data_IF_938498490515
#
_entry.id   IF_938498490515
#
_cell.length_a   1.000
_cell.length_b   1.000
_cell.length_c   1.000
_cell.angle_alpha   90.00
_cell.angle_beta   90.00
_cell.angle_gamma   90.00
#
_symmetry.space_group_name_H-M   'P 1'
#
loop_
_entity.id
_entity.type
_entity.pdbx_description
1 polymer ?
#
# COMPACT_ATOMS: atom_id res chain seq x y z
N UNK A 1 0.11 88.09 -4.41
CA UNK A 1 0.38 87.09 -4.98
C UNK A 1 0.95 85.66 -4.12
N UNK A 2 -0.02 85.16 -4.31
CA UNK A 2 0.00 83.80 -3.30
C UNK A 2 0.50 82.47 -4.11
N UNK A 3 1.52 82.33 -3.28
CA UNK A 3 1.98 80.69 -3.54
C UNK A 3 1.42 79.70 -2.58
N UNK A 4 0.60 78.99 -3.53
CA UNK A 4 0.38 77.86 -2.76
C UNK A 4 1.04 76.72 -2.95
N UNK A 5 1.59 76.44 -1.50
CA UNK A 5 2.30 75.15 -1.20
C UNK A 5 1.43 74.21 -1.29
N UNK A 6 1.75 72.87 -2.05
CA UNK A 6 1.22 71.58 -1.73
C UNK A 6 1.63 70.92 -1.40
N UNK A 7 1.74 70.17 -0.05
CA UNK A 7 2.36 69.26 0.58
C UNK A 7 1.63 67.91 -0.22
N UNK A 8 2.54 67.24 -0.60
CA UNK A 8 2.22 65.89 -1.12
C UNK A 8 3.04 64.93 -0.10
N UNK A 9 1.87 64.42 0.47
CA UNK A 9 1.93 63.64 1.83
C UNK A 9 2.14 62.20 1.15
N UNK A 10 2.84 61.15 0.99
CA UNK A 10 3.23 60.05 0.94
C UNK A 10 2.89 59.49 1.69
N UNK A 11 1.88 58.48 1.71
CA UNK A 11 1.37 58.10 2.41
C UNK A 11 2.44 56.41 2.19
N UNK A 12 2.85 56.24 3.36
CA UNK A 12 3.72 54.54 2.64
C UNK A 12 2.82 53.78 3.82
N UNK A 13 2.05 52.81 2.92
CA UNK A 13 1.36 51.69 3.26
C UNK A 13 2.58 50.50 3.32
N UNK A 14 3.14 50.00 4.57
CA UNK A 14 3.34 49.40 5.32
C UNK A 14 2.98 48.18 4.63
N UNK A 15 3.10 47.51 4.05
CA UNK A 15 2.50 45.62 3.67
C UNK A 15 3.23 45.08 5.00
N UNK A 16 2.54 45.17 6.24
CA UNK A 16 2.81 44.39 7.05
C UNK A 16 2.51 42.82 6.75
N UNK A 17 3.74 42.24 6.25
CA UNK A 17 4.00 40.76 5.44
C UNK A 17 4.10 40.45 7.03
N UNK A 18 3.00 39.51 7.46
CA UNK A 18 3.01 38.94 8.26
C UNK A 18 4.06 37.56 8.24
N UNK A 19 4.55 37.34 9.11
CA UNK A 19 5.56 36.56 9.07
C UNK A 19 4.57 35.25 8.89
N UNK A 20 4.62 34.17 8.02
CA UNK A 20 4.23 33.29 7.69
C UNK A 20 4.75 32.10 9.17
N UNK A 21 3.44 32.02 9.99
CA UNK A 21 4.59 31.11 11.34
C UNK A 21 4.50 29.89 10.82
N UNK A 22 5.87 29.84 10.53
CA UNK A 22 6.61 28.68 10.01
C UNK A 22 6.30 27.69 11.48
N UNK A 23 4.74 26.48 11.12
CA UNK A 23 4.77 25.63 12.18
C UNK A 23 5.73 24.78 12.62
N UNK A 24 6.37 25.36 13.89
CA UNK A 24 7.38 24.65 14.56
C UNK A 24 7.11 23.11 14.54
N UNK A 25 8.19 22.50 14.02
CA UNK A 25 7.80 20.56 14.53
C UNK A 25 7.25 20.41 15.86
N UNK A 26 8.01 21.10 17.05
CA UNK A 26 7.87 20.79 18.44
C UNK A 26 6.01 21.00 18.84
N UNK A 27 5.41 21.73 18.36
CA UNK A 27 3.89 21.57 18.32
C UNK A 27 3.08 20.87 17.55
N UNK A 28 3.62 19.96 16.57
CA UNK A 28 3.24 19.34 15.55
C UNK A 28 2.31 18.10 16.36
N UNK A 29 1.00 17.52 16.25
CA UNK A 29 -0.11 18.38 15.42
C UNK A 29 -0.77 19.12 16.30
N UNK A 30 -0.94 20.51 15.61
CA UNK A 30 -1.44 21.45 15.76
C UNK A 30 -3.35 21.80 16.07
N UNK A 31 -3.52 20.42 15.14
CA UNK A 31 -5.09 20.39 14.59
C UNK A 31 -5.42 18.70 14.68
N UNK A 32 -6.51 17.81 14.52
CA UNK A 32 -6.35 17.03 13.84
C UNK A 32 -6.10 16.56 13.20
N UNK A 33 -5.46 15.04 12.78
CA UNK A 33 -4.53 14.24 11.50
C UNK A 33 -5.95 13.26 10.86
N UNK A 34 -5.82 13.60 9.60
CA UNK A 34 -6.54 12.99 9.27
C UNK A 34 -5.69 11.67 8.39
N UNK A 35 -5.91 10.33 8.81
CA UNK A 35 -5.37 9.13 7.66
C UNK A 35 -6.30 8.88 6.26
N UNK A 36 -6.38 8.87 5.51
CA UNK A 36 -7.44 8.66 4.12
C UNK A 36 -6.68 7.23 3.75
N UNK A 37 -7.49 5.94 4.24
CA UNK A 37 -7.62 4.85 4.01
C UNK A 37 -8.19 4.32 2.32
N UNK A 38 -7.79 4.22 1.70
CA UNK A 38 -8.37 3.99 0.30
C UNK A 38 -9.17 2.28 -0.08
N UNK A 39 -9.60 2.43 1.19
CA UNK A 39 -10.03 0.70 1.41
C UNK A 39 -11.51 0.61 2.33
N UNK A 40 -12.81 0.01 1.98
CA UNK A 40 -13.97 -0.13 3.00
C UNK A 40 -13.00 -0.22 4.52
N UNK A 41 -14.09 0.16 5.22
CA UNK A 41 -13.48 -0.13 6.75
C UNK A 41 -13.55 -1.37 7.19
N UNK A 42 -12.66 -2.17 7.78
CA UNK A 42 -12.77 -3.23 8.23
C UNK A 42 -11.51 -4.50 7.34
N UNK A 43 -10.97 -3.92 6.51
CA UNK A 43 -9.83 -4.66 5.77
C UNK A 43 -8.70 -4.33 6.45
N UNK A 44 -8.05 -5.13 5.71
CA UNK A 44 -6.86 -5.30 6.51
C UNK A 44 -5.95 -3.99 6.25
N UNK A 45 -5.86 -3.31 5.51
CA UNK A 45 -5.68 -1.78 5.41
C UNK A 45 -6.12 -0.69 6.34
N UNK A 46 -7.44 -1.23 6.60
CA UNK A 46 -8.06 -0.34 7.43
C UNK A 46 -7.78 -0.36 9.61
N UNK A 47 -7.33 -2.08 9.52
CA UNK A 47 -7.33 -2.21 10.54
C UNK A 47 -5.67 -1.58 10.95
N UNK A 48 -5.06 -2.05 10.34
CA UNK A 48 -3.27 -1.65 10.86
C UNK A 48 -3.13 0.39 10.83
N UNK A 49 -4.71 0.36 10.02
CA UNK A 49 -4.39 2.50 9.95
C UNK A 49 -5.15 2.61 11.36
N UNK A 50 -6.15 1.78 11.66
CA UNK A 50 -6.66 2.00 13.17
C UNK A 50 -6.18 2.03 14.70
N UNK A 51 -4.99 1.00 14.45
CA UNK A 51 -3.81 0.84 15.16
C UNK A 51 -3.05 1.85 15.57
N UNK A 52 -2.76 2.02 14.29
CA UNK A 52 -1.40 2.96 14.17
C UNK A 52 -2.06 4.15 14.49
N UNK A 53 -2.95 4.74 14.32
CA UNK A 53 -3.86 6.25 14.41
C UNK A 53 -4.27 6.14 15.83
N UNK A 54 -4.49 4.96 16.69
CA UNK A 54 -4.61 4.85 18.12
C UNK A 54 -3.62 5.10 19.00
N UNK A 55 -2.09 5.03 18.30
CA UNK A 55 -0.74 4.54 18.78
C UNK A 55 -0.17 6.25 18.79
N UNK A 56 -0.26 6.54 17.62
CA UNK A 56 0.02 7.69 17.53
C UNK A 56 -1.01 9.04 17.76
N UNK A 57 -2.57 8.85 18.32
CA UNK A 57 -2.80 9.99 19.24
C UNK A 57 -2.21 9.96 20.66
N UNK A 58 -1.71 8.45 21.60
CA UNK A 58 -1.24 8.66 22.67
C UNK A 58 0.14 9.08 22.88
N UNK A 59 0.98 9.15 21.64
CA UNK A 59 2.12 9.58 21.60
C UNK A 59 1.61 11.07 21.28
N UNK A 60 0.81 11.69 20.60
CA UNK A 60 0.58 13.08 20.59
C UNK A 60 -0.25 13.49 21.51
N UNK A 61 -0.15 12.90 22.95
CA UNK A 61 -0.96 13.47 24.18
C UNK A 61 -2.20 13.81 23.89
N UNK A 62 -2.95 12.96 23.23
CA UNK A 62 -4.51 12.71 22.93
C UNK A 62 -5.39 13.00 22.16
N UNK A 63 -3.94 14.12 20.65
CA UNK A 63 -4.42 14.53 19.41
C UNK A 63 -5.16 13.67 19.05
N UNK A 64 -6.48 14.30 18.45
CA UNK A 64 -7.00 13.18 17.54
C UNK A 64 -6.69 12.92 16.04
N UNK A 65 -6.12 11.34 15.76
CA UNK A 65 -5.69 10.83 14.59
C UNK A 65 -7.28 10.29 14.18
N UNK A 66 -7.69 10.78 12.98
CA UNK A 66 -8.86 10.25 12.87
C UNK A 66 -8.96 9.29 10.52
N UNK A 67 -9.50 8.30 11.28
CA UNK A 67 -9.58 7.29 9.73
C UNK A 67 -10.34 7.94 8.68
N UNK A 68 -10.56 8.25 7.70
CA UNK A 68 -11.22 8.61 6.51
C UNK A 68 -11.39 7.37 5.46
N UNK A 69 -12.08 6.19 5.45
CA UNK A 69 -11.84 5.21 4.14
C UNK A 69 -12.76 6.11 3.37
N UNK A 70 -12.13 6.00 1.98
CA UNK A 70 -12.94 6.42 0.44
C UNK A 70 -12.10 5.50 -0.59
N UNK A 71 -12.81 4.42 -0.35
CA UNK A 71 -12.61 3.51 -1.27
C UNK A 71 -13.18 4.05 -2.62
N UNK A 72 -12.67 3.32 -3.98
CA UNK A 72 -13.19 3.15 -5.33
C UNK A 72 -12.28 3.80 -6.39
N UNK A 73 -12.42 3.16 -7.68
CA UNK A 73 -11.43 3.53 -8.77
C UNK A 73 -10.31 2.80 -8.57
N UNK A 74 -9.74 1.71 -7.97
CA UNK A 74 -8.60 1.35 -7.54
C UNK A 74 -7.48 1.66 -6.93
N UNK A 75 -8.13 2.55 -5.72
CA UNK A 75 -7.72 3.11 -4.67
C UNK A 75 -7.64 4.79 -5.18
N UNK A 76 -7.72 5.26 -6.32
CA UNK A 76 -7.57 6.32 -7.46
C UNK A 76 -8.46 7.71 -6.46
N UNK A 77 -9.64 7.29 -6.30
CA UNK A 77 -10.56 8.78 -5.50
C UNK A 77 -9.52 8.97 -4.18
N UNK A 78 -9.38 8.19 -3.43
CA UNK A 78 -8.35 8.61 -1.82
C UNK A 78 -7.36 8.94 -2.13
N UNK A 79 -6.49 8.68 -3.08
CA UNK A 79 -5.54 9.09 -3.31
C UNK A 79 -5.43 10.56 -4.29
N UNK A 80 -6.51 10.93 -4.79
CA UNK A 80 -6.53 12.73 -5.94
C UNK A 80 -7.30 13.05 -4.66
N UNK A 81 -7.77 12.48 -3.65
CA UNK A 81 -8.10 13.23 -2.85
C UNK A 81 -7.33 14.35 -2.07
N UNK A 82 -6.04 13.14 -1.32
CA UNK A 82 -4.89 13.45 -0.57
C UNK A 82 -3.88 14.84 -1.16
N UNK A 83 -3.82 14.49 -2.54
CA UNK A 83 -2.56 15.11 -3.27
C UNK A 83 -2.96 16.53 -3.61
N UNK A 84 -4.42 16.96 -3.38
CA UNK A 84 -5.44 18.32 -3.40
C UNK A 84 -5.28 19.12 -2.01
N UNK A 85 -4.54 18.05 -0.81
CA UNK A 85 -5.17 18.69 0.21
C UNK A 85 -3.41 19.12 0.78
N UNK A 86 -4.31 20.36 1.51
CA UNK A 86 -3.01 21.19 1.91
C UNK A 86 -1.56 20.45 2.59
N UNK A 87 -0.41 20.94 2.25
CA UNK A 87 0.94 20.12 2.46
C UNK A 87 1.34 20.69 3.92
N UNK A 88 0.16 20.62 5.09
CA UNK A 88 1.49 20.79 6.56
C UNK A 88 0.97 19.86 7.46
N UNK A 89 0.90 18.27 6.72
CA UNK A 89 1.27 17.29 7.39
C UNK A 89 -0.11 16.72 8.02
N UNK A 90 -1.15 17.43 8.51
CA UNK A 90 -2.14 17.05 9.01
C UNK A 90 -2.91 16.05 8.31
N UNK A 91 -2.97 15.67 6.80
CA UNK A 91 -3.58 14.67 6.10
C UNK A 91 -2.82 14.42 5.05
N UNK A 92 -2.78 12.40 5.48
CA UNK A 92 -2.14 11.93 5.20
C UNK A 92 -2.80 10.58 4.51
N UNK A 93 -2.15 9.66 3.62
CA UNK A 93 -2.64 8.46 2.62
C UNK A 93 -1.83 7.36 3.22
N UNK A 94 -3.13 6.68 3.61
CA UNK A 94 -2.54 5.07 4.02
C UNK A 94 -2.07 4.44 2.57
N UNK A 95 -1.02 4.72 1.74
CA UNK A 95 -0.46 4.62 0.73
C UNK A 95 -0.10 2.47 0.69
N UNK A 96 -0.35 1.83 -0.55
CA UNK A 96 -0.30 0.59 -0.79
C UNK A 96 0.25 0.50 -1.84
N UNK A 97 0.38 -0.71 -2.58
CA UNK A 97 1.14 -1.33 -3.66
C UNK A 97 0.16 -0.12 -4.92
N UNK A 98 -1.43 -0.20 -5.06
CA UNK A 98 -1.86 0.49 -5.98
C UNK A 98 -1.74 1.86 -6.13
N UNK A 99 -1.11 2.55 -4.59
CA UNK A 99 0.03 3.60 -5.39
C UNK A 99 1.24 4.15 -6.35
N UNK A 100 1.87 2.80 -6.26
CA UNK A 100 2.62 2.17 -7.09
C UNK A 100 2.40 1.80 -8.53
N UNK A 101 1.11 0.75 -8.50
CA UNK A 101 1.10 0.13 -9.53
C UNK A 101 0.53 1.04 -11.16
N UNK A 102 -0.52 2.45 -9.94
CA UNK A 102 -1.45 2.73 -10.97
C UNK A 102 -0.82 3.55 -12.28
N UNK A 103 0.55 4.44 -11.70
CA UNK A 103 1.13 4.97 -12.52
C UNK A 103 1.93 4.17 -14.04
N UNK A 104 1.96 2.63 -13.46
CA UNK A 104 2.69 1.66 -14.75
C UNK A 104 1.25 1.11 -15.42
N UNK A 105 0.04 0.86 -15.31
CA UNK A 105 -0.97 0.70 -15.98
C UNK A 105 -2.20 1.95 -16.18
N UNK A 106 -1.93 2.80 -16.08
CA UNK A 106 -3.25 3.92 -16.36
C UNK A 106 -2.27 5.03 -16.50
N UNK A 107 -2.77 5.75 -17.56
CA UNK A 107 -2.00 6.94 -18.52
C UNK A 107 -2.58 8.51 -18.14
N UNK A 108 -3.99 8.35 -17.35
CA UNK A 108 -4.93 9.52 -17.41
C UNK A 108 -5.23 9.24 -15.99
N UNK A 109 -3.83 9.26 -14.66
CA UNK A 109 -4.22 9.69 -13.69
C UNK A 109 -4.60 11.05 -12.88
N UNK A 110 -5.14 11.35 -12.32
CA UNK A 110 -5.48 13.20 -11.64
C UNK A 110 -4.31 13.02 -10.19
N UNK A 111 -3.17 12.44 -10.16
CA UNK A 111 -1.93 12.72 -9.77
C UNK A 111 -0.81 12.13 -10.74
N UNK A 112 0.33 12.70 -9.73
CA UNK A 112 2.19 11.93 -9.99
C UNK A 112 2.30 11.68 -8.69
N UNK A 113 2.08 10.39 -8.80
CA UNK A 113 2.52 9.34 -7.49
C UNK A 113 4.36 10.15 -6.93
N UNK A 114 5.21 10.28 -7.65
CA UNK A 114 6.23 11.05 -7.29
C UNK A 114 6.14 12.65 -7.24
N UNK A 115 5.51 13.43 -7.79
CA UNK A 115 5.51 15.18 -7.39
C UNK A 115 4.72 14.92 -6.67
N UNK A 116 3.38 14.80 -6.69
CA UNK A 116 2.36 14.81 -5.33
C UNK A 116 2.33 15.00 -4.10
N UNK A 117 3.15 13.76 -4.06
CA UNK A 117 3.32 13.31 -2.52
C UNK A 117 5.10 13.32 -1.79
N UNK A 118 4.62 13.73 -0.57
CA UNK A 118 6.30 13.24 0.25
C UNK A 118 6.13 12.16 0.46
N UNK A 119 6.91 11.25 0.65
CA UNK A 119 6.84 10.37 1.31
C UNK A 119 7.27 10.51 2.75
N UNK A 120 6.46 9.70 3.89
CA UNK A 120 6.79 10.12 5.88
C UNK A 120 7.56 8.97 6.34
N UNK A 121 6.86 7.53 5.86
CA UNK A 121 7.23 6.41 6.18
C UNK A 121 6.75 4.87 6.04
N UNK A 122 7.26 3.45 5.72
CA UNK A 122 6.28 2.52 5.82
C UNK A 122 6.03 1.89 7.59
N UNK A 123 4.85 1.67 7.08
CA UNK A 123 4.00 1.00 8.95
C UNK A 123 4.63 -0.27 9.05
N UNK A 124 3.62 -1.02 7.78
CA UNK A 124 4.11 -2.66 7.48
C UNK A 124 4.29 -2.93 6.29
N UNK A 125 4.50 -4.12 6.20
CA UNK A 125 4.87 -5.64 4.97
C UNK A 125 3.80 -6.35 5.38
N UNK A 126 3.47 -6.76 4.48
CA UNK A 126 3.09 -8.26 4.66
C UNK A 126 2.99 -9.76 3.42
N UNK A 127 3.37 -10.29 3.75
CA UNK A 127 4.16 -11.46 2.89
C UNK A 127 2.75 -11.95 2.22
N UNK A 128 2.66 -12.04 0.73
CA UNK A 128 1.60 -12.49 -0.29
C UNK A 128 1.87 -14.25 -0.52
N UNK A 129 0.96 -15.08 -0.62
CA UNK A 129 0.84 -16.53 -0.42
C UNK A 129 0.37 -16.75 -2.02
N UNK A 130 0.85 -17.68 -3.11
CA UNK A 130 -0.26 -18.55 -3.50
C UNK A 130 -0.80 -19.58 -2.99
N UNK A 131 -1.91 -19.85 -2.25
CA UNK A 131 -3.04 -20.71 -1.98
C UNK A 131 -3.50 -21.57 -2.99
N UNK A 132 -3.99 -22.77 -2.80
CA UNK A 132 -5.00 -23.83 -3.73
C UNK A 132 -6.19 -24.31 -3.24
N UNK A 133 -7.69 -24.53 -3.42
CA UNK A 133 -8.52 -25.29 -3.32
C UNK A 133 -7.21 -26.58 -2.57
N UNK A 134 -8.16 -27.45 -1.63
CA UNK A 134 -7.64 -28.72 -1.13
C UNK A 134 -7.51 -29.49 -2.27
N UNK A 135 -8.54 -30.09 -2.99
CA UNK A 135 -9.01 -30.85 -4.17
C UNK A 135 -8.32 -30.72 -5.33
N UNK A 136 -7.64 -29.58 -5.42
CA UNK A 136 -6.48 -29.03 -6.75
C UNK A 136 -4.95 -30.60 -6.91
N UNK A 137 -5.15 -30.82 -7.56
CA UNK A 137 -3.94 -31.88 -7.53
C UNK A 137 -2.75 -31.48 -7.08
N UNK A 138 -2.47 -30.08 -7.93
CA UNK A 138 -0.89 -29.36 -7.80
C UNK A 138 -0.67 -28.88 -6.64
N UNK A 139 0.56 -29.25 -6.08
CA UNK A 139 1.05 -28.87 -4.18
C UNK A 139 2.10 -28.09 -4.11
N UNK A 140 2.71 -28.11 -5.76
CA UNK A 140 4.38 -27.31 -5.34
C UNK A 140 4.14 -26.12 -6.59
N UNK A 141 4.96 -25.03 -6.88
CA UNK A 141 4.79 -24.33 -8.12
C UNK A 141 4.84 -24.96 -9.04
N UNK A 142 6.04 -25.78 -9.18
CA UNK A 142 6.43 -26.95 -11.13
C UNK A 142 4.89 -27.51 -11.08
N UNK A 143 4.55 -27.89 -10.10
CA UNK A 143 3.37 -28.84 -10.47
C UNK A 143 1.84 -28.29 -10.63
N UNK A 144 2.42 -26.94 -10.73
CA UNK A 144 0.82 -26.12 -11.05
C UNK A 144 1.40 -25.76 -12.40
N UNK A 145 2.63 -25.64 -12.47
CA UNK A 145 2.72 -24.58 -13.88
C UNK A 145 2.67 -26.15 -14.66
N UNK A 146 3.13 -27.20 -14.67
CA UNK A 146 3.00 -28.26 -15.26
C UNK A 146 1.63 -28.82 -16.04
N UNK A 147 0.42 -28.49 -15.15
CA UNK A 147 -0.51 -28.85 -15.16
C UNK A 147 -1.37 -27.49 -16.19
N UNK A 148 -0.92 -25.89 -16.15
CA UNK A 148 -1.25 -24.99 -16.52
C UNK A 148 -0.63 -25.43 -17.84
N UNK A 149 0.21 -26.27 -17.98
CA UNK A 149 0.91 -26.46 -19.70
C UNK A 149 0.19 -27.51 -20.18
N UNK A 150 -0.44 -29.03 -19.47
CA UNK A 150 -1.13 -29.72 -20.17
C UNK A 150 -2.59 -29.04 -20.22
N UNK A 151 -3.24 -28.62 -19.57
CA UNK A 151 -4.38 -28.18 -19.81
C UNK A 151 -4.88 -27.19 -21.34
N UNK A 152 -6.26 -27.89 -21.60
CA UNK A 152 -6.12 -27.34 -22.99
C UNK A 152 -7.15 -26.06 -22.37
N UNK A 153 -6.90 -25.47 -21.71
CA UNK A 153 -8.05 -24.08 -21.50
C UNK A 153 -7.12 -23.53 -20.27
N UNK A 154 -6.81 -22.36 -20.20
CA UNK A 154 -6.12 -21.63 -19.19
C UNK A 154 -6.37 -22.02 -17.44
N UNK A 155 -5.70 -22.06 -17.06
CA UNK A 155 -5.64 -22.10 -15.21
C UNK A 155 -6.81 -20.98 -14.89
N UNK A 156 -7.86 -20.98 -13.74
CA UNK A 156 -8.27 -19.61 -13.61
C UNK A 156 -7.30 -19.78 -12.14
N UNK A 157 -6.89 -18.37 -12.08
CA UNK A 157 -6.64 -17.58 -10.81
C UNK A 157 -6.99 -16.40 -10.00
N UNK A 158 -7.12 -16.43 -8.95
CA UNK A 158 -7.99 -14.85 -8.26
C UNK A 158 -6.96 -14.21 -7.50
N UNK A 159 -7.43 -13.09 -6.94
CA UNK A 159 -7.17 -12.13 -5.74
C UNK A 159 -7.92 -11.44 -5.32
N UNK A 160 -7.82 -10.23 -4.35
CA UNK A 160 -8.83 -9.82 -3.69
C UNK A 160 -9.35 -8.80 -4.92
N UNK A 161 -8.29 -8.31 -5.83
CA UNK A 161 -8.90 -7.25 -7.03
C UNK A 161 -8.19 -7.50 -8.40
N UNK A 162 -8.70 -6.67 -9.00
CA UNK A 162 -8.04 -6.29 -10.02
C UNK A 162 -7.15 -5.36 -9.85
N UNK A 163 -5.75 -5.03 -10.76
CA UNK A 163 -5.19 -4.73 -10.62
C UNK A 163 -3.95 -4.39 -9.22
N UNK A 164 -4.30 -5.42 -8.21
CA UNK A 164 -3.87 -5.71 -7.24
C UNK A 164 -2.60 -6.51 -6.74
N UNK A 165 -1.59 -6.16 -5.52
CA UNK A 165 -0.51 -6.91 -5.63
C UNK A 165 -0.77 -8.31 -6.24
N UNK A 166 -1.77 -9.00 -5.74
CA UNK A 166 -2.32 -10.52 -6.12
C UNK A 166 -2.29 -10.96 -7.84
N UNK A 167 -2.94 -10.04 -8.06
CA UNK A 167 -3.01 -9.76 -9.60
C UNK A 167 -2.23 -9.71 -10.72
N UNK A 168 -1.10 -8.96 -9.74
CA UNK A 168 0.41 -9.02 -10.65
C UNK A 168 1.30 -10.06 -10.28
N UNK A 169 0.83 -10.97 -8.82
CA UNK A 169 1.92 -12.01 -9.12
C UNK A 169 1.78 -12.90 -9.73
N UNK A 170 0.32 -12.89 -9.98
CA UNK A 170 -0.22 -14.09 -11.24
C UNK A 170 0.14 -13.89 -12.91
N UNK A 171 0.31 -12.15 -12.92
CA UNK A 171 0.53 -12.29 -14.15
C UNK A 171 2.80 -11.94 -13.96
N UNK A 172 3.02 -11.81 -13.18
CA UNK A 172 4.32 -12.29 -13.03
C UNK A 172 4.95 -14.05 -13.28
N UNK A 173 3.97 -14.41 -12.75
CA UNK A 173 4.08 -16.03 -12.88
C UNK A 173 3.99 -16.33 -14.30
N UNK A 174 2.88 -16.14 -14.77
CA UNK A 174 2.54 -15.93 -16.49
C UNK A 174 3.89 -15.65 -16.80
N UNK A 175 4.01 -14.87 -16.79
CA UNK A 175 5.58 -14.42 -17.89
C UNK A 175 7.16 -14.95 -16.85
N UNK A 176 6.99 -15.65 -15.76
CA UNK A 176 8.58 -16.58 -15.45
C UNK A 176 8.12 -17.89 -15.92
N UNK A 177 7.42 -18.07 -15.99
CA UNK A 177 6.84 -20.07 -15.93
C UNK A 177 6.49 -20.24 -17.62
N UNK A 178 6.02 -18.93 -18.43
CA UNK A 178 5.64 -19.16 -19.59
C UNK A 178 4.36 -20.01 -20.07
N UNK A 179 3.81 -19.66 -19.30
CA UNK A 179 2.27 -20.28 -18.79
C UNK A 179 0.93 -18.87 -19.20
N UNK A 180 -0.19 -20.03 -19.94
CA UNK A 180 -1.16 -19.30 -19.98
C UNK A 180 -2.75 -19.12 -18.09
N UNK A 181 -2.89 -18.26 -17.36
CA UNK A 181 -4.00 -18.09 -16.94
C UNK A 181 -4.89 -17.15 -17.12
N UNK A 182 -5.59 -17.30 -16.34
CA UNK A 182 -7.18 -16.11 -16.47
C UNK A 182 -7.37 -15.73 -14.98
N UNK A 183 -7.43 -14.18 -14.96
CA UNK A 183 -7.39 -13.63 -13.23
C UNK A 183 -8.98 -13.30 -13.23
N UNK A 184 -9.61 -13.84 -12.00
CA UNK A 184 -11.19 -13.83 -12.18
C UNK A 184 -11.44 -12.72 -10.74
N UNK A 185 -11.97 -11.61 -11.14
CA UNK A 185 -12.04 -10.66 -10.51
C UNK A 185 -12.50 -10.54 -9.10
N UNK A 186 -12.51 -10.29 -8.23
CA UNK A 186 -13.49 -9.97 -6.95
C UNK A 186 -13.39 -8.98 -6.11
N UNK A 187 -14.12 -8.16 -5.35
CA UNK A 187 -14.42 -7.33 -4.56
C UNK A 187 -13.59 -7.38 -3.11
N UNK A 188 -12.23 -7.91 -2.70
CA UNK A 188 -11.72 -7.97 -1.92
C UNK A 188 -11.81 -9.72 -1.44
N UNK A 189 -10.61 -9.95 -0.34
CA UNK A 189 -9.97 -11.36 -0.04
C UNK A 189 -11.54 -12.25 0.06
N UNK A 190 -12.29 -11.94 0.98
CA UNK A 190 -13.44 -12.66 1.45
C UNK A 190 -13.88 -13.40 1.03
N UNK A 191 -15.19 -12.54 -0.58
CA UNK A 191 -15.59 -13.34 -0.97
C UNK A 191 -14.93 -14.11 -2.22
N UNK A 192 -13.78 -13.86 -2.76
CA UNK A 192 -12.65 -14.87 -3.15
C UNK A 192 -12.32 -15.91 -2.54
N UNK A 193 -11.88 -16.03 -1.82
CA UNK A 193 -11.52 -16.93 -0.72
C UNK A 193 -12.77 -18.36 -0.31
N UNK A 194 -14.10 -17.18 -0.16
CA UNK A 194 -15.09 -18.68 -0.44
C UNK A 194 -14.98 -18.93 -1.56
N UNK A 195 -14.79 -18.32 -2.72
CA UNK A 195 -15.51 -19.24 -4.02
C UNK A 195 -13.81 -19.78 -4.42
N UNK A 196 -12.64 -20.20 -3.78
CA UNK A 196 -11.87 -21.22 -3.84
C UNK A 196 -11.71 -21.99 -3.13
N UNK A 197 -12.32 -22.26 -1.54
CA UNK A 197 -12.79 -22.96 -0.74
C UNK A 197 -13.63 -23.72 -1.35
N UNK A 198 -14.90 -23.10 -2.04
CA UNK A 198 -15.67 -23.71 -2.94
C UNK A 198 -15.51 -24.74 -4.48
N UNK A 199 -14.35 -24.18 -4.83
CA UNK A 199 -13.28 -25.01 -5.41
C UNK A 199 -14.05 -24.79 -6.97
N UNK A 200 -14.64 -23.18 -6.76
CA UNK A 200 -15.04 -22.33 -8.11
C UNK A 200 -14.11 -21.55 -8.76
N UNK A 201 -12.85 -21.70 -8.01
CA UNK A 201 -11.64 -21.05 -8.56
C UNK A 201 -10.49 -21.43 -7.74
N UNK A 202 -9.74 -22.42 -8.64
CA UNK A 202 -9.26 -23.90 -8.29
C UNK A 202 -7.24 -22.62 -7.27
N UNK A 203 -6.85 -21.63 -7.59
CA UNK A 203 -5.57 -20.89 -7.40
C UNK A 203 -6.07 -19.23 -6.86
N UNK A 204 -5.54 -18.80 -5.77
CA UNK A 204 -5.42 -17.81 -5.40
C UNK A 204 -4.01 -16.97 -4.81
N UNK A 205 -4.16 -15.62 -5.33
CA UNK A 205 -2.94 -14.90 -4.89
C UNK A 205 -3.64 -14.20 -3.49
N UNK A 206 -3.18 -14.35 -2.37
CA UNK A 206 -3.66 -13.10 -1.33
C UNK A 206 -2.62 -12.97 -0.49
N UNK A 207 -2.66 -11.98 0.24
CA UNK A 207 -1.79 -11.82 1.65
C UNK A 207 -1.77 -12.85 2.66
N UNK A 208 -1.10 -13.43 3.23
CA UNK A 208 -1.09 -14.34 3.36
C UNK A 208 -1.54 -15.19 5.10
N UNK A 209 -1.76 -13.92 5.68
CA UNK A 209 -2.74 -14.04 7.07
C UNK A 209 -4.07 -14.28 6.39
N UNK A 210 -4.68 -13.66 6.21
CA UNK A 210 -6.09 -13.95 5.13
C UNK A 210 -6.07 -15.26 4.83
N UNK A 211 -5.44 -16.09 3.93
CA UNK A 211 -5.12 -17.64 3.64
C UNK A 211 -5.28 -18.02 4.52
N UNK A 212 -4.25 -18.19 5.68
CA UNK A 212 -3.95 -19.04 6.91
C UNK A 212 -5.05 -19.97 7.91
N UNK A 213 -6.07 -18.66 7.63
CA UNK A 213 -6.95 -19.51 8.67
C UNK A 213 -7.55 -21.10 8.13
N UNK A 214 -7.52 -20.81 6.60
CA UNK A 214 -8.19 -21.72 5.81
C UNK A 214 -6.98 -22.60 5.36
N UNK A 215 -5.85 -22.77 5.52
CA UNK A 215 -4.66 -23.72 5.26
C UNK A 215 -4.92 -24.30 6.74
N UNK A 216 -4.77 -23.65 7.62
CA UNK A 216 -5.19 -24.56 9.12
C UNK A 216 -6.23 -25.07 9.41
N UNK A 217 -7.80 -24.96 9.10
CA UNK A 217 -8.62 -25.79 9.03
C UNK A 217 -8.60 -26.33 7.64
N UNK A 218 -7.50 -26.82 7.26
CA UNK A 218 -7.30 -28.33 6.08
C UNK A 218 -8.29 -27.91 4.74
N UNK A 219 -9.20 -26.35 4.20
CA UNK A 219 -9.84 -25.90 3.50
C UNK A 219 -9.26 -25.44 2.27
N UNK A 220 -7.70 -24.97 2.27
CA UNK A 220 -6.93 -24.77 1.69
C UNK A 220 -5.73 -25.04 1.64
N UNK A 221 -4.48 -25.45 0.63
CA UNK A 221 -3.31 -25.39 0.97
C UNK A 221 -2.38 -24.29 0.29
N UNK A 222 -1.18 -23.98 1.51
CA UNK A 222 -0.32 -23.12 0.18
C UNK A 222 0.37 -23.80 -0.11
N UNK A 223 0.55 -23.38 -1.30
CA UNK A 223 1.33 -23.91 -2.85
C UNK A 223 2.88 -22.87 -2.83
N UNK A 224 3.01 -21.79 -2.60
CA UNK A 224 4.43 -21.24 -1.98
C UNK A 224 3.95 -19.88 -1.32
N UNK A 225 4.87 -19.16 -0.30
CA UNK A 225 5.44 -17.69 -0.80
C UNK A 225 5.88 -16.92 -1.79
N UNK A 226 5.09 -16.00 -1.62
CA UNK A 226 5.99 -15.15 -2.93
C UNK A 226 6.51 -13.75 -2.51
N UNK A 227 7.38 -14.36 -1.33
CA UNK A 227 8.63 -13.72 -0.63
C UNK A 227 9.79 -14.15 -0.80
N UNK A 228 11.03 -13.76 -0.53
CA UNK A 228 12.45 -14.24 -0.66
C UNK A 228 12.69 -15.30 0.70
N UNK A 229 12.30 -14.92 1.57
CA UNK A 229 12.37 -16.07 2.70
C UNK A 229 11.21 -16.92 2.94
N UNK A 230 10.70 -18.07 3.47
CA UNK A 230 9.99 -18.65 3.56
C UNK A 230 9.00 -18.53 4.94
N UNK A 231 8.05 -18.30 4.46
CA UNK A 231 7.14 -17.92 6.02
C UNK A 231 7.92 -18.74 7.22
N UNK A 232 8.01 -18.39 8.61
CA UNK A 232 8.29 -18.97 9.63
C UNK A 232 6.98 -19.43 10.37
N UNK A 233 6.03 -19.49 9.84
CA UNK A 233 4.71 -20.40 9.99
C UNK A 233 4.57 -21.73 9.50
N UNK A 234 5.41 -21.72 8.14
CA UNK A 234 5.44 -22.20 7.00
C UNK A 234 6.16 -22.36 6.53
N UNK A 235 7.79 -22.97 7.50
CA UNK A 235 8.46 -23.32 6.96
C UNK A 235 9.07 -24.45 5.85
N UNK A 236 8.53 -25.50 5.61
CA UNK A 236 8.15 -26.29 4.93
C UNK A 236 7.46 -26.23 3.41
N UNK A 237 7.42 -25.20 3.40
CA UNK A 237 6.90 -24.84 2.05
C UNK A 237 7.73 -23.74 1.26
N UNK A 238 8.18 -24.23 0.04
CA UNK A 238 9.25 -23.24 -0.55
C UNK A 238 8.60 -22.00 -1.23
N UNK A 239 9.12 -20.95 -1.15
CA UNK A 239 9.23 -20.02 -1.89
C UNK A 239 9.26 -19.71 -3.41
N UNK A 240 8.42 -18.98 -4.06
CA UNK A 240 8.64 -18.75 -5.65
C UNK A 240 9.77 -18.07 -6.28
N UNK A 241 10.59 -17.50 -4.95
CA UNK A 241 11.74 -17.66 -5.55
C UNK A 241 13.05 -18.70 -5.93
N UNK A 242 13.12 -19.46 -5.21
CA UNK A 242 13.48 -20.67 -4.65
C UNK A 242 13.07 -21.58 -6.45
N UNK A 243 12.09 -21.39 -6.73
CA UNK A 243 12.03 -21.65 -8.52
C UNK A 243 12.06 -20.97 -9.77
N UNK A 244 11.67 -19.32 -9.36
CA UNK A 244 12.22 -18.33 -9.90
C UNK A 244 13.04 -16.77 -9.71
N UNK A 245 14.06 -17.08 -9.61
CA UNK A 245 15.13 -16.36 -9.04
C UNK A 245 14.62 -14.97 -9.44
N UNK A 246 14.37 -14.04 -8.48
CA UNK A 246 14.03 -12.58 -8.09
C UNK A 246 12.71 -12.19 -7.69
N UNK A 247 11.30 -13.75 -7.90
CA UNK A 247 10.02 -13.54 -7.71
C UNK A 247 10.30 -12.84 -6.17
N UNK A 248 9.88 -12.07 -5.91
CA UNK A 248 9.35 -11.26 -4.76
C UNK A 248 8.24 -10.48 -5.09
N UNK A 249 7.46 -10.81 -4.29
CA UNK A 249 5.85 -9.71 -4.04
C UNK A 249 5.65 -9.62 -3.01
N UNK A 250 5.51 -8.20 -2.39
CA UNK A 250 5.12 -8.03 -0.61
C UNK A 250 4.01 -6.93 -0.97
N UNK A 251 2.71 -6.80 -0.19
CA UNK A 251 2.26 -6.01 0.01
C UNK A 251 2.75 -5.06 1.11
N UNK A 252 2.32 -3.84 1.21
CA UNK A 252 2.58 -2.83 2.10
C UNK A 252 1.49 -1.86 2.59
N UNK A 253 1.85 -1.16 3.74
CA UNK A 253 1.37 -0.05 4.01
C UNK A 253 2.27 1.19 4.28
N UNK A 254 2.39 2.33 3.95
CA UNK A 254 3.13 3.39 4.47
C UNK A 254 1.90 4.29 4.35
N UNK A 255 2.73 5.42 4.77
CA UNK A 255 2.22 6.97 5.06
C UNK A 255 2.91 7.99 4.21
N UNK A 256 2.27 8.77 3.15
CA UNK A 256 2.64 9.86 2.01
C UNK A 256 1.85 10.46 2.58
N UNK A 257 2.12 12.21 2.33
CA UNK A 257 1.51 12.92 2.72
C UNK A 257 1.39 13.87 1.35
N UNK A 258 0.57 15.74 1.18
CA UNK A 258 1.16 16.01 0.32
C UNK A 258 2.20 16.45 -0.27
N UNK A 259 2.83 16.90 -1.18
CA UNK A 259 4.42 17.10 -1.86
C UNK A 259 3.97 18.66 -1.24
N UNK A 260 5.45 19.22 -0.74
CA UNK A 260 5.70 20.70 -0.29
C UNK A 260 5.26 21.02 1.37
N UNK A 261 5.14 19.54 2.62
CA UNK A 261 4.96 19.63 3.79
C UNK A 261 6.25 20.06 3.88
N UNK A 262 5.99 21.36 5.41
CA UNK A 262 7.60 21.36 5.77
C UNK A 262 8.20 20.71 5.77
N UNK A 263 9.64 20.73 5.95
CA UNK A 263 10.54 19.02 6.26
C UNK A 263 10.95 19.17 7.75
N UNK A 264 10.59 19.70 8.45
CA UNK A 264 10.62 19.54 9.98
C UNK A 264 9.22 19.03 10.20
N UNK A 265 8.11 18.87 9.67
CA UNK A 265 6.87 18.08 10.27
C UNK A 265 7.04 16.86 9.25
N UNK A 266 7.92 17.00 8.19
CA UNK A 266 8.20 15.35 7.56
C UNK A 266 9.12 14.65 8.46
N UNK A 267 10.15 15.18 8.76
CA UNK A 267 10.91 14.32 9.95
C UNK A 267 10.26 14.37 11.10
N UNK A 268 9.39 15.16 12.01
CA UNK A 268 8.79 14.53 13.44
C UNK A 268 7.97 13.59 12.94
N UNK A 269 7.07 13.71 12.30
CA UNK A 269 5.88 12.74 11.26
C UNK A 269 6.48 10.85 11.32
N UNK A 270 7.79 10.88 10.33
CA UNK A 270 8.64 10.06 10.37
C UNK A 270 9.23 9.30 11.52
N UNK A 271 9.65 10.03 11.99
CA UNK A 271 9.93 9.71 13.62
C UNK A 271 9.39 9.41 14.54
N UNK A 272 7.96 9.68 14.49
CA UNK A 272 6.71 9.04 15.64
C UNK A 272 6.47 7.86 15.07
N UNK A 273 6.34 8.18 13.76
CA UNK A 273 5.52 6.53 13.10
C UNK A 273 6.30 5.67 13.19
N UNK A 274 7.77 5.75 13.19
CA UNK A 274 8.87 4.84 12.76
C UNK A 274 8.49 4.20 14.92
N UNK A 275 9.25 5.29 16.07
CA UNK A 275 8.93 4.77 16.74
C UNK A 275 7.32 3.92 17.87
N UNK A 276 6.90 4.53 16.83
CA UNK A 276 5.22 3.63 17.35
C UNK A 276 5.32 2.33 16.46
N UNK A 277 5.47 1.80 15.12
CA UNK A 277 5.71 1.02 14.35
C UNK A 277 6.43 -0.13 15.50
N UNK A 278 7.73 0.60 15.69
CA UNK A 278 8.82 -0.27 16.70
C UNK A 278 8.74 -0.82 17.62
N UNK A 279 7.59 -0.09 18.48
CA UNK A 279 7.13 -0.02 19.83
C UNK A 279 6.55 -1.75 20.00
N UNK A 280 6.33 -2.43 21.15
CA UNK A 280 6.12 -3.54 21.77
C UNK A 280 4.12 -3.34 21.33
N UNK A 281 4.03 -2.26 22.11
CA UNK A 281 2.41 -2.32 21.78
C UNK A 281 1.89 -2.26 20.53
N UNK A 282 2.69 -1.61 19.42
CA UNK A 282 2.29 -2.00 18.23
C UNK A 282 2.15 -3.11 17.59
N UNK A 283 3.41 -3.83 17.94
CA UNK A 283 3.24 -5.36 17.11
C UNK A 283 2.86 -6.39 17.84
N UNK A 284 2.50 -6.22 19.37
CA UNK A 284 1.63 -7.45 20.00
C UNK A 284 0.15 -7.20 19.15
N UNK A 285 -0.56 -5.85 18.85
CA UNK A 285 -1.51 -5.67 18.26
C UNK A 285 -1.77 -6.17 17.44
N UNK A 286 -0.66 -5.94 16.35
CA UNK A 286 -0.51 -6.49 15.07
C UNK A 286 -0.02 -8.10 14.63
N UNK A 287 0.67 -8.37 15.83
CA UNK A 287 1.47 -9.52 15.48
C UNK A 287 0.35 -10.84 14.61
N UNK A 288 -0.85 -10.90 15.40
CA UNK A 288 -2.33 -12.03 15.01
C UNK A 288 -2.17 -11.62 13.45
N UNK A 289 -2.07 -10.51 12.70
CA UNK A 289 -2.22 -9.91 11.31
C UNK A 289 -1.22 -10.89 10.17
N UNK A 290 -0.52 -11.17 10.94
CA UNK A 290 0.55 -11.85 10.22
C UNK A 290 1.67 -10.45 9.05
N UNK A 291 1.55 -9.11 9.86
CA UNK A 291 2.30 -8.38 9.73
C UNK A 291 3.76 -8.36 9.82
N UNK A 292 4.85 -7.87 9.15
CA UNK A 292 6.23 -7.20 9.36
C UNK A 292 5.89 -5.75 9.85
N UNK A 293 5.88 -5.31 11.18
CA UNK A 293 5.87 -3.91 11.29
C UNK A 293 7.60 -3.10 11.14
N UNK A 294 7.49 -2.21 10.40
CA UNK A 294 8.35 -2.17 9.96
C UNK A 294 8.55 -0.29 9.67
N UNK A 295 9.12 0.39 10.04
CA UNK A 295 9.33 1.77 9.60
C UNK A 295 10.98 2.01 9.34
N UNK A 296 10.73 3.45 8.26
CA UNK A 296 11.61 3.61 7.48
C UNK A 296 12.10 5.12 7.31
N UNK A 297 12.97 6.03 6.69
CA UNK A 297 12.90 7.09 6.80
C UNK A 297 12.36 7.82 5.08
N UNK A 298 11.78 8.90 5.29
CA UNK A 298 11.25 9.60 4.15
C UNK A 298 12.24 9.37 2.70
N UNK A 299 13.83 9.43 2.83
CA UNK A 299 14.23 9.00 1.98
C UNK A 299 14.75 7.38 1.59
N UNK A 300 14.34 6.74 2.27
CA UNK A 300 14.55 5.17 2.36
C UNK A 300 12.96 4.91 1.55
N UNK A 301 12.15 5.68 2.34
CA UNK A 301 10.69 5.25 1.47
C UNK A 301 10.77 5.90 -0.40
N UNK A 302 11.44 6.70 -0.16
CA UNK A 302 11.03 7.56 -1.39
C UNK A 302 11.65 6.50 -2.30
N UNK A 303 13.12 6.12 -2.61
CA UNK A 303 14.11 5.62 -3.10
C UNK A 303 13.27 4.22 -3.57
N UNK A 304 12.49 3.16 -2.21
CA UNK A 304 12.31 2.50 -2.54
C UNK A 304 11.25 2.63 -3.68
N UNK A 305 10.15 3.50 -2.80
CA UNK A 305 9.00 3.80 -4.43
C UNK A 305 9.04 3.81 -5.88
N UNK A 306 10.14 4.62 -5.92
CA UNK A 306 11.12 4.66 -7.19
C UNK A 306 11.19 3.34 -8.16
N UNK A 307 12.26 2.58 -7.39
CA UNK A 307 12.74 1.45 -7.53
C UNK A 307 10.96 0.36 -7.99
N UNK A 308 10.39 0.32 -6.77
CA UNK A 308 9.10 -0.24 -7.23
C UNK A 308 8.25 -0.08 -8.26
N UNK A 309 7.63 1.21 -8.52
CA UNK A 309 7.42 1.79 -9.43
C UNK A 309 7.99 1.47 -11.01
N UNK A 310 9.08 1.57 -11.00
CA UNK A 310 10.14 0.95 -12.17
C UNK A 310 9.75 -0.27 -12.53
N UNK A 311 10.40 -0.84 -11.84
CA UNK A 311 9.30 -2.67 -11.49
C UNK A 311 7.98 -3.36 -12.08
N UNK A 312 7.09 -2.48 -11.75
CA UNK A 312 5.60 -2.77 -11.76
C UNK A 312 5.71 -2.49 -13.07
N UNK A 313 6.42 -1.35 -13.70
CA UNK A 313 6.18 -0.93 -15.12
C UNK A 313 6.69 -1.95 -16.00
N UNK A 314 7.70 -2.60 -15.84
CA UNK A 314 8.47 -3.83 -16.68
C UNK A 314 7.13 -4.91 -16.52
N UNK A 315 6.90 -5.17 -15.11
CA UNK A 315 5.86 -6.49 -15.23
C UNK A 315 4.56 -5.91 -16.57
N UNK A 316 4.00 -4.27 -15.62
CA UNK A 316 2.79 -4.44 -16.38
C UNK A 316 3.07 -4.45 -17.99
N UNK A 317 3.90 -3.62 -18.47
CA UNK A 317 4.41 -4.11 -19.87
C UNK A 317 4.41 -5.24 -20.57
N UNK A 318 5.33 -6.20 -19.56
CA UNK A 318 5.57 -7.67 -20.11
C UNK A 318 4.04 -8.18 -20.43
N UNK A 319 3.08 -7.83 -19.49
CA UNK A 319 1.80 -8.75 -19.26
C UNK A 319 0.65 -8.20 -20.12
N UNK A 320 1.24 -6.80 -20.53
CA UNK A 320 0.33 -6.44 -21.60
C UNK A 320 -1.00 -5.78 -20.52
N UNK A 321 -0.90 -5.11 -19.67
CA UNK A 321 -1.44 -4.47 -18.58
C UNK A 321 -2.00 -3.07 -18.82
N UNK A 322 -2.99 -2.67 -19.71
CA UNK A 322 -3.24 -1.29 -19.76
C UNK A 322 -4.74 -1.50 -19.29
N UNK A 323 -4.76 0.33 -18.23
CA UNK A 323 -6.13 0.58 -18.41
C UNK A 323 -6.97 0.96 -19.67
N UNK A 324 -7.85 0.25 -19.43
CA UNK A 324 -9.24 0.54 -20.15
C UNK A 324 -9.73 1.75 -19.89
#
# INVERSE_FOLDING_TARGET
FAMRSVVFALLMTALAVSPSQAQTAADFPTSPVRLFVPFAAGGPTDVVARILAEQLSARWGGKPVLIENRPGAGTIVATALVAKAPPNGHTMLVATNSLLINPAINHSLPYDTLKDFASVSMIATQPVALVANKSFAPSTVQEVVAEAKKSPAPLNYTSPGPRGVGHLAGEMLKQRAGIEMVHINYNGSAPALTDVVAGRVPLMFDIWHSAKRYVDAGQLKLIAGASAERFADASNVATMAETYSGFQVTAFNALVTPAGAPQPVLEKLSADIRAVVSSDAFREKTKHLGINAYGNTPAELSAWMRTEIARWQEVAKAANLQAN
#
